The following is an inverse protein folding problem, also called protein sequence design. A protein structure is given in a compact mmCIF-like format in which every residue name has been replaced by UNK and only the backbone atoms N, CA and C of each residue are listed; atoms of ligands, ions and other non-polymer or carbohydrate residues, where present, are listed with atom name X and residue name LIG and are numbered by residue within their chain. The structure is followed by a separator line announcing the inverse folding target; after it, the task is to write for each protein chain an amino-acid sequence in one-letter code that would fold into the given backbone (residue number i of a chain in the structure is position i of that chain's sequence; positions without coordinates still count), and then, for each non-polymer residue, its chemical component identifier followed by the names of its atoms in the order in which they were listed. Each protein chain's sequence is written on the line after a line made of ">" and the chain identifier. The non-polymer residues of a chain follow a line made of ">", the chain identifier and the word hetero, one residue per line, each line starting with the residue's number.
data_IF_474638341014
#
_entry.id   IF_474638341014
#
_cell.length_a   1.000
_cell.length_b   1.000
_cell.length_c   1.000
_cell.angle_alpha   90.00
_cell.angle_beta   90.00
_cell.angle_gamma   90.00
#
_symmetry.space_group_name_H-M   'P 1'
#
loop_
_entity.id
_entity.type
_entity.pdbx_description
1 polymer ?
#
# COMPACT_ATOMS: atom_id res chain seq x y z
N UNK A 1 1.53 26.91 16.06
CA UNK A 1 1.85 25.77 17.23
C UNK A 1 0.81 24.53 17.57
N UNK A 2 1.01 23.52 16.96
CA UNK A 2 -0.29 22.46 16.62
C UNK A 2 0.28 21.90 18.69
N UNK A 3 -0.71 22.22 19.42
CA UNK A 3 -0.26 21.82 20.60
C UNK A 3 -1.04 19.72 20.40
N UNK A 4 -0.15 19.03 20.50
CA UNK A 4 -0.45 17.36 20.16
C UNK A 4 -0.64 17.18 18.78
N UNK A 5 -0.58 17.51 17.86
CA UNK A 5 -0.76 17.18 16.30
C UNK A 5 -2.56 16.61 16.18
N UNK A 6 -3.24 16.96 16.96
CA UNK A 6 -4.49 17.07 16.59
C UNK A 6 -5.23 18.26 15.80
N UNK A 7 -5.56 18.63 14.90
CA UNK A 7 -6.52 19.61 14.28
C UNK A 7 -7.89 19.88 15.16
N UNK A 8 -8.35 20.77 15.32
CA UNK A 8 -9.76 21.09 15.79
C UNK A 8 -10.94 21.10 14.53
N UNK A 9 -11.59 21.43 14.85
CA UNK A 9 -13.00 21.06 13.80
C UNK A 9 -13.28 22.47 12.83
N UNK A 10 -12.54 23.05 12.91
CA UNK A 10 -12.24 24.56 12.47
C UNK A 10 -11.19 24.31 11.66
N UNK A 11 -9.67 23.55 12.15
CA UNK A 11 -9.02 23.60 11.09
C UNK A 11 -9.06 22.21 10.16
N UNK A 12 -9.96 21.48 10.83
CA UNK A 12 -9.83 20.16 9.90
C UNK A 12 -10.24 20.57 8.45
N UNK A 13 -11.60 21.37 8.99
CA UNK A 13 -12.45 21.77 7.61
C UNK A 13 -11.41 22.63 6.69
N UNK A 14 -10.65 23.38 7.51
CA UNK A 14 -10.06 24.18 6.81
C UNK A 14 -8.82 23.55 5.54
N UNK A 15 -8.08 22.83 6.98
CA UNK A 15 -7.44 21.36 5.65
C UNK A 15 -8.13 20.90 4.51
N UNK A 16 -9.73 20.28 4.76
CA UNK A 16 -10.34 19.72 4.08
C UNK A 16 -10.30 20.46 2.44
N UNK A 17 -10.81 21.78 2.95
CA UNK A 17 -11.25 22.51 1.67
C UNK A 17 -10.09 22.80 1.16
N UNK A 18 -8.48 22.97 1.90
CA UNK A 18 -7.37 22.83 0.73
C UNK A 18 -6.64 22.04 0.69
N UNK A 19 -6.98 20.48 0.53
CA UNK A 19 -6.34 19.62 0.80
C UNK A 19 -5.74 19.26 -0.78
N UNK A 20 -6.63 19.17 -1.60
CA UNK A 20 -5.96 19.32 -2.78
C UNK A 20 -4.78 20.24 -3.32
N UNK A 21 -4.70 21.36 -2.74
CA UNK A 21 -3.72 22.36 -2.96
C UNK A 21 -2.67 21.85 -1.77
N UNK A 22 -2.47 21.20 -1.09
CA UNK A 22 -1.81 20.43 -0.04
C UNK A 22 -1.07 19.20 -0.61
N UNK A 23 -1.86 18.39 -1.16
CA UNK A 23 -1.45 17.45 -1.95
C UNK A 23 -1.03 17.56 -3.55
N UNK A 24 -1.04 18.43 -3.71
CA UNK A 24 -0.40 19.36 -5.44
C UNK A 24 0.92 19.59 -4.96
N UNK A 25 0.80 20.55 -4.00
CA UNK A 25 2.27 21.42 -3.30
C UNK A 25 3.19 19.65 -2.77
N UNK A 26 2.91 18.94 -2.07
CA UNK A 26 3.48 17.38 -1.86
C UNK A 26 4.24 16.82 -3.48
N UNK A 27 3.20 16.91 -3.51
CA UNK A 27 3.63 16.09 -5.25
C UNK A 27 4.66 17.09 -6.07
N UNK A 28 4.78 17.93 -6.08
CA UNK A 28 5.84 18.98 -7.24
C UNK A 28 6.61 19.18 -5.97
N UNK A 29 7.24 18.93 -4.81
CA UNK A 29 8.22 18.98 -3.48
C UNK A 29 8.83 17.55 -3.70
N UNK A 30 7.89 16.50 -4.14
CA UNK A 30 8.25 14.78 -4.29
C UNK A 30 9.72 14.50 -5.46
N UNK A 31 8.90 15.57 -6.31
CA UNK A 31 9.73 15.78 -7.40
C UNK A 31 11.04 16.60 -7.47
N UNK A 32 10.98 17.37 -6.56
CA UNK A 32 12.37 18.07 -6.24
C UNK A 32 13.08 17.68 -5.39
N UNK A 33 13.10 16.46 -4.71
CA UNK A 33 13.80 15.27 -3.93
C UNK A 33 14.92 15.03 -5.21
N UNK A 34 16.25 15.87 -4.63
CA UNK A 34 17.61 15.46 -5.39
C UNK A 34 18.22 13.98 -5.68
N UNK A 35 18.26 13.57 -6.64
CA UNK A 35 18.94 12.26 -6.49
C UNK A 35 20.44 11.83 -6.04
N UNK A 36 21.12 13.35 -5.71
CA UNK A 36 22.37 13.15 -5.10
C UNK A 36 22.71 12.10 -3.88
N UNK A 37 21.35 11.79 -2.91
CA UNK A 37 21.77 11.13 -1.94
C UNK A 37 21.35 9.32 -1.61
N UNK A 38 21.59 9.00 -3.09
CA UNK A 38 21.31 7.49 -2.58
C UNK A 38 19.63 7.38 -3.19
N UNK A 39 19.41 6.19 -3.40
CA UNK A 39 17.79 5.68 -3.48
C UNK A 39 16.75 6.16 -2.66
N UNK A 40 15.92 6.69 -2.64
CA UNK A 40 15.23 7.55 -2.04
C UNK A 40 13.68 7.04 -1.59
N UNK A 41 12.90 6.49 -1.03
CA UNK A 41 11.53 5.80 -1.07
C UNK A 41 10.49 6.79 -0.12
N UNK A 42 9.22 7.27 -0.93
CA UNK A 42 8.73 7.68 -0.31
C UNK A 42 7.20 7.01 -0.14
N UNK A 43 6.46 6.75 1.09
CA UNK A 43 5.69 5.92 2.22
C UNK A 43 4.73 6.50 1.88
N UNK A 44 3.49 6.82 1.18
CA UNK A 44 1.88 7.16 1.94
C UNK A 44 1.13 6.09 2.25
N UNK A 45 0.88 6.22 3.27
CA UNK A 45 -0.41 5.43 4.34
C UNK A 45 -1.84 6.34 4.20
N UNK A 46 -2.63 5.62 3.11
CA UNK A 46 -4.21 6.38 2.93
C UNK A 46 -4.91 5.15 2.50
N UNK A 47 -6.56 5.41 3.14
CA UNK A 47 -7.78 4.06 3.13
C UNK A 47 -7.81 4.21 1.43
N UNK A 48 -8.59 3.42 1.06
CA UNK A 48 -8.92 2.81 -0.25
C UNK A 48 -9.69 3.96 -1.34
N UNK A 49 -10.64 4.38 -0.36
CA UNK A 49 -11.51 5.72 -0.30
C UNK A 49 -10.69 6.92 -1.49
N UNK A 50 -9.91 7.01 -0.80
CA UNK A 50 -8.91 8.29 -1.19
C UNK A 50 -8.56 8.00 -2.94
N UNK A 51 -8.46 6.73 -3.24
CA UNK A 51 -8.24 6.88 -4.30
C UNK A 51 -8.99 6.46 -5.65
N UNK A 52 -10.46 6.58 -5.37
CA UNK A 52 -11.71 7.08 -5.75
C UNK A 52 -12.13 8.45 -5.79
N UNK A 53 -11.47 9.25 -4.67
CA UNK A 53 -11.42 10.78 -4.91
C UNK A 53 -10.86 11.43 -5.76
N UNK A 54 -11.94 12.20 -6.13
CA UNK A 54 -11.34 12.76 -7.54
C UNK A 54 -10.33 13.89 -7.47
N UNK A 55 -10.58 14.94 -6.15
CA UNK A 55 -9.39 15.90 -5.85
C UNK A 55 -8.15 15.11 -5.39
N UNK A 56 -7.48 14.25 -5.10
CA UNK A 56 -6.56 13.55 -4.86
C UNK A 56 -6.29 12.75 -6.37
N UNK A 57 -6.80 12.53 -7.41
CA UNK A 57 -6.57 11.72 -8.50
C UNK A 57 -5.19 12.21 -9.17
N UNK A 58 -4.55 13.67 -9.20
CA UNK A 58 -3.54 13.87 -9.80
C UNK A 58 -2.36 13.89 -8.90
N UNK A 59 -2.29 13.85 -7.79
CA UNK A 59 -1.31 13.28 -6.69
C UNK A 59 -1.43 11.93 -7.06
N UNK A 60 -2.48 10.96 -7.01
CA UNK A 60 -2.53 9.23 -6.95
C UNK A 60 -1.23 8.80 -8.29
N UNK A 61 -1.88 9.71 -9.60
CA UNK A 61 -1.25 9.83 -10.60
C UNK A 61 0.40 9.86 -10.23
N UNK A 62 0.79 10.60 -9.71
CA UNK A 62 2.36 10.67 -9.83
C UNK A 62 2.87 9.32 -8.84
N UNK A 63 2.44 8.89 -8.34
CA UNK A 63 2.92 7.51 -7.49
C UNK A 63 3.53 6.58 -8.33
N UNK A 64 4.52 6.20 -8.02
CA UNK A 64 5.27 4.65 -9.19
C UNK A 64 4.65 3.35 -8.89
N UNK A 65 4.18 3.07 -7.67
CA UNK A 65 3.00 1.95 -6.96
C UNK A 65 2.32 2.61 -6.41
N UNK A 66 1.38 1.63 -6.18
CA UNK A 66 0.15 1.54 -5.02
C UNK A 66 -0.14 0.58 -4.91
N UNK A 67 0.21 0.07 -3.18
CA UNK A 67 -0.27 -1.39 -2.74
C UNK A 67 -1.28 -1.34 -2.22
N UNK A 68 -2.59 -2.31 -3.01
CA UNK A 68 -3.68 -2.53 -1.78
C UNK A 68 -3.50 -3.80 -0.99
N UNK A 69 -3.68 -3.66 0.10
CA UNK A 69 -3.22 -4.78 0.98
C UNK A 69 -4.47 -5.54 1.48
N UNK A 70 -5.31 -6.82 1.25
CA UNK A 70 -6.04 -7.71 1.02
C UNK A 70 -5.80 -8.99 1.86
N UNK A 71 -6.99 -9.36 2.49
CA UNK A 71 -6.57 -10.75 3.28
C UNK A 71 -7.20 -12.14 2.24
N UNK A 72 -6.87 -13.25 2.46
CA UNK A 72 -7.56 -14.67 1.47
C UNK A 72 -8.46 -14.67 2.25
N UNK A 73 -9.77 -13.74 2.56
CA UNK A 73 -11.08 -14.18 3.39
C UNK A 73 -12.08 -13.61 2.74
N UNK A 74 -13.05 -14.40 2.58
CA UNK A 74 -14.57 -13.78 2.11
C UNK A 74 -15.12 -12.58 1.97
N UNK A 75 -14.84 -11.62 3.26
CA UNK A 75 -15.12 -10.39 3.74
C UNK A 75 -14.22 -9.38 2.69
N UNK A 76 -13.25 -9.86 2.71
CA UNK A 76 -12.33 -9.01 1.66
C UNK A 76 -12.37 -9.18 0.15
N UNK A 77 -12.34 -10.15 0.21
CA UNK A 77 -12.79 -10.66 -1.43
C UNK A 77 -14.08 -9.59 -1.92
N UNK A 78 -15.09 -10.27 -1.36
CA UNK A 78 -16.49 -9.26 -1.60
C UNK A 78 -16.12 -7.30 -1.26
N UNK A 79 -15.32 -7.06 -0.61
CA UNK A 79 -15.14 -5.59 -0.72
C UNK A 79 -14.70 -5.55 -1.71
N UNK A 80 -13.23 -5.87 -2.12
CA UNK A 80 -12.24 -6.18 -3.24
C UNK A 80 -13.09 -5.85 -4.55
N UNK A 81 -13.95 -6.98 -4.71
CA UNK A 81 -15.05 -6.83 -5.94
C UNK A 81 -16.14 -5.45 -5.80
N UNK A 82 -16.39 -5.18 -5.27
CA UNK A 82 -16.87 -4.02 -5.25
C UNK A 82 -16.21 -2.48 -5.39
N UNK A 83 -15.03 -2.95 -4.99
CA UNK A 83 -13.83 -1.51 -5.65
C UNK A 83 -13.83 -1.96 -6.75
N UNK A 84 -13.19 -3.52 -7.05
CA UNK A 84 -13.06 -3.50 -8.79
C UNK A 84 -13.89 -3.03 -9.90
N UNK A 85 -15.31 -2.68 -9.36
CA UNK A 85 -16.32 -1.97 -10.35
C UNK A 85 -15.68 -0.48 -10.46
N UNK A 86 -15.29 -0.14 -9.47
CA UNK A 86 -15.30 1.79 -9.67
C UNK A 86 -13.88 2.13 -11.13
N UNK A 87 -14.40 3.24 -11.56
CA UNK A 87 -13.85 3.55 -12.54
C UNK A 87 -11.97 3.79 -12.65
N UNK A 88 -12.01 4.73 -11.45
CA UNK A 88 -10.96 4.99 -10.56
C UNK A 88 -10.09 3.75 -11.02
N UNK A 89 -10.64 2.51 -10.04
CA UNK A 89 -9.45 1.89 -9.76
C UNK A 89 -9.30 0.83 -10.92
N UNK A 90 -10.25 0.48 -11.71
CA UNK A 90 -10.26 -0.17 -12.98
C UNK A 90 -8.80 0.86 -13.66
N UNK A 91 -9.34 1.73 -13.69
CA UNK A 91 -8.05 3.11 -14.77
C UNK A 91 -6.50 2.59 -14.20
N UNK A 92 -6.28 2.49 -12.62
CA UNK A 92 -5.19 2.19 -11.70
C UNK A 92 -4.86 0.47 -12.32
N UNK A 93 -5.84 -0.56 -12.35
CA UNK A 93 -5.32 -1.63 -12.63
C UNK A 93 -4.71 -1.55 -14.43
N UNK A 94 -5.29 -0.68 -15.05
CA UNK A 94 -4.62 -0.57 -16.54
C UNK A 94 -3.54 -0.01 -16.89
N UNK A 95 -2.60 0.99 -15.48
CA UNK A 95 -1.69 1.63 -15.65
C UNK A 95 -0.65 0.81 -15.36
N UNK A 96 -1.29 -0.31 -15.03
CA UNK A 96 0.40 -1.27 -14.14
C UNK A 96 0.63 -0.62 -13.23
N UNK A 97 -0.26 0.34 -12.39
CA UNK A 97 1.22 1.30 -11.05
C UNK A 97 0.21 0.05 -9.78
N UNK A 98 -1.19 -0.74 -10.06
CA UNK A 98 -1.51 -1.05 -8.87
C UNK A 98 -1.23 -2.32 -8.65
N UNK A 99 -1.36 -2.30 -7.33
CA UNK A 99 -0.62 -4.07 -7.27
C UNK A 99 -1.45 -4.29 -5.68
N UNK A 100 -1.70 -5.59 -5.32
CA UNK A 100 -2.31 -6.46 -4.34
C UNK A 100 -0.86 -7.18 -4.22
N UNK A 101 -1.01 -6.84 -2.22
CA UNK A 101 -0.79 -7.62 -1.56
C UNK A 101 -1.51 -8.25 -0.81
N UNK A 102 -1.29 -9.64 -0.66
CA UNK A 102 -1.81 -10.75 0.76
C UNK A 102 -1.30 -10.41 2.06
N UNK A 103 -2.04 -10.20 3.07
CA UNK A 103 -1.30 -9.80 4.56
C UNK A 103 -2.33 -11.05 5.22
N UNK A 104 -1.74 -11.34 6.29
CA UNK A 104 -2.35 -12.45 7.46
C UNK A 104 -2.49 -13.61 6.51
N UNK A 105 -1.86 -14.23 5.81
CA UNK A 105 -1.98 -15.37 5.17
C UNK A 105 -1.75 -16.86 5.75
N UNK A 106 -3.06 -17.39 5.78
CA UNK A 106 -2.77 -18.86 6.67
C UNK A 106 -2.40 -20.00 5.76
N UNK A 107 -1.72 -20.92 5.09
CA UNK A 107 -1.66 -22.03 4.20
C UNK A 107 -2.32 -22.98 4.43
N UNK A 108 -1.84 -23.00 5.81
CA UNK A 108 -2.70 -24.17 6.46
C UNK A 108 -4.28 -24.41 6.71
N UNK A 109 -4.84 -23.33 6.82
CA UNK A 109 -5.95 -23.21 6.12
C UNK A 109 -6.84 -23.42 5.00
N UNK A 110 -7.81 -24.48 4.46
CA UNK A 110 -8.68 -24.81 3.12
C UNK A 110 -9.02 -23.36 2.66
N UNK A 111 -9.78 -22.53 3.86
CA UNK A 111 -10.61 -21.41 3.49
C UNK A 111 -9.20 -20.12 2.82
N UNK A 112 -8.02 -20.07 3.13
CA UNK A 112 -7.06 -19.23 3.03
C UNK A 112 -6.44 -19.66 1.76
N UNK A 113 -6.28 -21.52 1.19
CA UNK A 113 -5.83 -21.95 0.10
C UNK A 113 -6.70 -21.38 -0.77
N UNK A 114 -7.85 -21.53 -0.75
CA UNK A 114 -9.13 -21.54 -1.30
C UNK A 114 -9.13 -19.98 -2.48
N UNK A 115 -9.12 -19.36 -1.41
CA UNK A 115 -8.92 -17.49 -1.22
C UNK A 115 -7.81 -17.12 -2.16
N UNK A 116 -6.77 -17.46 -1.18
CA UNK A 116 -5.47 -17.70 -2.17
C UNK A 116 -5.38 -18.04 -3.69
N UNK A 117 -6.15 -19.16 -4.10
CA UNK A 117 -5.92 -19.23 -5.79
C UNK A 117 -7.25 -18.50 -6.48
N UNK A 118 -8.91 -18.33 -6.08
CA UNK A 118 -9.41 -16.91 -6.37
C UNK A 118 -8.70 -15.64 -6.61
N UNK A 119 -7.88 -15.10 -5.86
CA UNK A 119 -7.20 -14.03 -5.96
C UNK A 119 -6.61 -14.26 -6.94
N UNK A 120 -5.16 -15.33 -6.93
CA UNK A 120 -4.24 -15.36 -7.80
C UNK A 120 -5.11 -15.84 -9.42
N UNK A 121 -6.32 -16.08 -10.08
CA UNK A 121 -7.32 -16.26 -11.15
C UNK A 121 -7.41 -15.10 -11.18
N UNK A 122 -7.98 -14.25 -10.37
CA UNK A 122 -8.46 -12.71 -10.83
C UNK A 122 -7.51 -11.55 -10.56
N UNK A 123 -6.87 -11.51 -10.02
CA UNK A 123 -5.81 -10.53 -10.16
C UNK A 123 -4.45 -10.38 -10.70
N UNK A 124 -4.10 -12.01 -11.12
CA UNK A 124 -3.52 -12.39 -12.19
C UNK A 124 -1.99 -11.81 -11.56
N UNK A 125 -1.55 -10.65 -12.55
CA UNK A 125 -0.38 -10.04 -12.73
C UNK A 125 -0.23 -8.62 -11.89
N UNK A 126 -1.44 -8.08 -11.42
CA UNK A 126 -1.35 -6.93 -10.42
C UNK A 126 -1.68 -7.88 -8.92
N UNK A 127 -1.43 -8.97 -8.77
CA UNK A 127 -1.22 -9.88 -7.60
C UNK A 127 0.28 -9.89 -7.12
N UNK A 128 0.96 -9.23 -5.90
CA UNK A 128 2.34 -9.37 -6.11
C UNK A 128 2.50 -10.99 -5.75
N UNK A 129 3.55 -11.76 -6.04
CA UNK A 129 3.89 -12.97 -5.34
C UNK A 129 4.46 -13.57 -4.45
N UNK A 130 4.75 -12.49 -3.57
CA UNK A 130 4.64 -12.19 -1.76
C UNK A 130 3.47 -12.27 -1.28
N UNK A 131 3.05 -13.09 -0.09
CA UNK A 131 2.58 -12.80 1.07
C UNK A 131 2.87 -12.90 2.12
N UNK A 132 2.26 -11.99 3.20
CA UNK A 132 2.87 -11.57 4.46
C UNK A 132 1.76 -12.96 5.32
N UNK A 133 2.59 -13.55 6.26
CA UNK A 133 1.73 -14.46 6.88
C UNK A 133 1.23 -13.93 8.50
N UNK A 134 0.32 -14.42 8.57
CA UNK A 134 -0.50 -14.15 10.18
C UNK A 134 0.72 -14.82 10.78
N UNK A 135 1.47 -14.14 11.60
CA UNK A 135 2.71 -13.94 12.55
C UNK A 135 2.46 -13.26 14.13
N UNK A 136 2.34 -13.80 15.12
CA UNK A 136 2.31 -13.25 16.40
C UNK A 136 3.69 -12.58 16.73
N UNK A 137 4.88 -12.57 16.01
CA UNK A 137 5.69 -11.07 16.68
C UNK A 137 5.19 -9.82 16.04
N UNK A 138 4.05 -10.08 15.40
CA UNK A 138 3.96 -8.52 14.72
C UNK A 138 2.91 -7.91 15.73
N UNK A 139 2.41 -8.45 16.56
CA UNK A 139 1.55 -7.74 17.36
C UNK A 139 2.53 -7.61 18.58
N UNK A 140 3.79 -8.22 18.75
CA UNK A 140 4.64 -8.16 19.71
C UNK A 140 5.59 -6.80 19.48
N UNK A 141 5.77 -6.73 17.88
CA UNK A 141 6.62 -5.97 18.05
C UNK A 141 5.98 -4.28 17.68
N UNK A 142 4.69 -4.47 17.69
CA UNK A 142 3.94 -2.71 17.56
C UNK A 142 3.86 -2.75 18.72
N UNK A 143 3.67 -3.74 19.82
CA UNK A 143 3.67 -3.14 20.96
C UNK A 143 4.84 -2.57 21.77
N UNK A 144 6.25 -3.11 21.45
CA UNK A 144 7.08 -2.74 21.60
C UNK A 144 7.76 -0.93 20.93
N UNK A 145 6.77 -1.16 19.94
CA UNK A 145 7.00 0.34 19.34
C UNK A 145 8.33 0.14 18.31
N UNK A 146 8.24 -1.13 17.55
CA UNK A 146 9.71 -1.53 16.73
C UNK A 146 9.31 -2.03 15.49
N UNK A 147 10.20 -2.48 14.62
CA UNK A 147 9.52 -3.29 13.35
C UNK A 147 9.98 -4.81 13.73
N UNK A 148 8.84 -5.98 13.21
CA UNK A 148 9.44 -7.62 13.00
C UNK A 148 10.90 -7.94 12.78
N UNK A 149 11.42 -6.74 12.00
CA UNK A 149 12.84 -7.14 11.71
C UNK A 149 13.90 -7.07 12.83
N UNK A 150 13.41 -6.11 13.99
CA UNK A 150 14.27 -5.82 14.68
C UNK A 150 13.68 -6.61 16.28
N UNK A 151 12.54 -6.78 16.24
CA UNK A 151 12.15 -8.08 17.22
C UNK A 151 12.34 -9.07 17.43
N UNK A 152 12.09 -9.67 16.34
CA UNK A 152 11.82 -11.15 16.16
C UNK A 152 12.51 -11.51 14.51
N UNK A 153 13.76 -10.89 14.18
CA UNK A 153 14.44 -10.76 13.11
C UNK A 153 13.94 -12.45 11.90
N UNK A 154 13.77 -13.50 12.42
CA UNK A 154 13.88 -14.60 12.54
C UNK A 154 12.67 -15.76 12.16
N UNK A 155 11.26 -14.78 12.48
CA UNK A 155 10.21 -15.00 12.25
C UNK A 155 10.00 -15.32 10.74
N UNK A 156 8.71 -15.86 10.48
CA UNK A 156 8.27 -15.73 9.03
C UNK A 156 7.76 -14.33 8.71
N UNK A 157 6.93 -13.71 9.41
CA UNK A 157 6.77 -12.50 9.34
C UNK A 157 8.15 -11.36 9.16
N UNK A 158 8.82 -11.72 9.36
CA UNK A 158 10.40 -10.67 8.99
C UNK A 158 11.13 -10.97 7.94
N UNK A 159 10.56 -12.46 6.98
CA UNK A 159 11.19 -12.87 5.97
C UNK A 159 10.50 -12.34 5.22
N UNK A 160 9.38 -12.70 5.48
CA UNK A 160 8.02 -12.04 4.22
C UNK A 160 8.38 -10.92 3.98
N UNK A 161 8.51 -9.71 4.56
CA UNK A 161 8.29 -8.61 4.33
C UNK A 161 10.17 -7.99 3.69
N UNK A 162 11.12 -8.82 4.05
CA UNK A 162 12.02 -8.91 3.28
C UNK A 162 11.80 -8.87 2.12
N UNK A 163 11.42 -10.31 1.96
CA UNK A 163 11.09 -10.84 0.41
C UNK A 163 10.29 -9.57 -0.30
N UNK A 164 9.27 -8.84 0.36
CA UNK A 164 8.14 -8.28 -0.09
C UNK A 164 9.22 -6.43 -0.48
N UNK A 165 10.45 -6.09 0.24
CA UNK A 165 11.10 -5.03 0.12
C UNK A 165 11.94 -5.61 -1.23
N UNK A 166 12.26 -6.53 -1.58
CA UNK A 166 13.20 -6.78 -2.67
C UNK A 166 12.51 -6.90 -3.94
N UNK A 167 11.15 -7.35 -3.79
CA UNK A 167 10.56 -7.50 -4.58
C UNK A 167 9.72 -5.93 -5.62
N UNK A 168 9.61 -5.23 -4.42
CA UNK A 168 9.20 -3.41 -4.28
C UNK A 168 10.15 -2.95 -5.55
N UNK A 169 12.02 -3.15 -4.97
CA UNK A 169 13.12 -2.47 -5.40
C UNK A 169 12.70 -2.93 -7.22
N UNK A 170 13.00 -4.52 -6.93
CA UNK A 170 13.02 -5.02 -8.32
C UNK A 170 11.77 -4.42 -9.34
N UNK A 171 10.18 -4.39 -9.15
CA UNK A 171 9.39 -3.57 -9.62
C UNK A 171 9.91 -2.74 -9.98
N UNK A 172 9.96 -1.63 -9.37
CA UNK A 172 10.29 0.06 -9.43
C UNK A 172 11.67 -0.38 -10.74
N UNK A 173 12.69 -0.89 -10.36
CA UNK A 173 13.62 -0.54 -11.02
C UNK A 173 13.33 -1.22 -12.37
N UNK A 174 12.65 -2.09 -12.62
CA UNK A 174 11.98 -2.19 -14.15
C UNK A 174 11.51 -1.86 -14.73
N UNK A 175 10.97 -0.70 -14.04
CA UNK A 175 9.66 0.48 -14.84
C UNK A 175 10.67 0.93 -15.53
N UNK A 176 11.89 1.67 -14.28
CA UNK A 176 12.36 2.91 -14.51
C UNK A 176 13.85 2.49 -16.33
N UNK A 177 13.44 1.39 -16.06
CA UNK A 177 14.77 0.83 -17.21
C UNK A 177 13.28 0.76 -18.56
N UNK A 178 12.44 0.89 -18.55
CA UNK A 178 11.13 0.69 -19.44
C UNK A 178 10.66 2.29 -20.27
N UNK A 179 11.38 3.64 -19.56
CA UNK A 179 11.00 4.56 -20.03
C UNK A 179 11.92 5.49 -20.37
#
# INVERSE_FOLDING_TARGET
>A
FLPFGHLNSEQLKAFFNERSHYLSMLGEMTLQVSENRGEQWLLFHADLAELTDPEVRSFVDLMDMIVVVVTADALSYLTLQSWLQHEELSRLLRSDKLRFLVNKYQPETEIGRDFMLVLKKELSESLIPVSIHRDTALLECVANLTTVQHYSPSSQAAKDFQSFAFWCVSALSSAQDQS
#
